data_IF_253327339950
#
_entry.id   IF_253327339950
#
_cell.length_a   1.000
_cell.length_b   1.000
_cell.length_c   1.000
_cell.angle_alpha   90.00
_cell.angle_beta   90.00
_cell.angle_gamma   90.00
#
_symmetry.space_group_name_H-M   'P 1'
#
loop_
_entity.id
_entity.type
_entity.pdbx_description
1 polymer ?
#
# COMPACT_ATOMS: atom_id res chain seq x y z
N UNK A 1 9.44 43.44 -22.70
CA UNK A 1 9.41 42.01 -21.93
C UNK A 1 9.53 40.95 -23.06
N UNK A 2 10.13 40.17 -23.15
CA UNK A 2 10.91 39.45 -24.15
C UNK A 2 10.72 38.28 -23.10
N UNK A 3 10.07 37.32 -24.15
CA UNK A 3 9.67 36.12 -23.15
C UNK A 3 11.18 35.85 -24.04
N UNK A 4 12.03 34.71 -22.89
CA UNK A 4 13.08 34.52 -23.35
C UNK A 4 12.96 33.06 -23.73
N UNK A 5 13.91 32.94 -24.72
CA UNK A 5 13.70 31.27 -25.84
C UNK A 5 13.44 30.09 -24.29
N UNK A 6 12.26 29.82 -24.66
CA UNK A 6 11.94 28.50 -24.27
C UNK A 6 13.44 27.41 -24.38
N UNK A 7 14.75 27.53 -23.74
CA UNK A 7 15.70 26.22 -23.45
C UNK A 7 15.31 24.79 -23.54
N UNK A 8 15.55 24.35 -24.47
CA UNK A 8 15.25 22.84 -24.16
C UNK A 8 15.36 22.33 -22.82
N UNK A 9 16.40 22.95 -22.40
CA UNK A 9 16.67 22.35 -20.61
C UNK A 9 15.52 22.96 -19.74
N UNK A 10 15.06 24.19 -20.06
CA UNK A 10 13.89 24.16 -18.66
C UNK A 10 13.00 23.34 -19.48
N UNK A 11 12.32 22.91 -20.41
CA UNK A 11 11.37 21.75 -20.89
C UNK A 11 11.47 20.51 -20.19
N UNK A 12 13.15 20.20 -20.12
CA UNK A 12 13.32 18.73 -19.62
C UNK A 12 13.15 18.93 -18.11
N UNK A 13 13.48 20.02 -17.54
CA UNK A 13 13.50 20.58 -16.04
C UNK A 13 12.06 19.97 -15.73
N UNK A 14 10.88 20.87 -16.13
CA UNK A 14 9.79 21.18 -15.81
C UNK A 14 9.36 19.42 -16.01
N UNK A 15 9.60 19.26 -17.36
CA UNK A 15 8.85 17.61 -17.37
C UNK A 15 9.06 16.65 -16.72
N UNK A 16 10.80 16.48 -16.30
CA UNK A 16 11.09 15.89 -15.21
C UNK A 16 10.62 16.09 -13.58
N UNK A 17 9.81 17.54 -13.12
CA UNK A 17 9.67 17.64 -12.14
C UNK A 17 8.52 17.39 -11.87
N UNK A 18 7.33 17.56 -13.16
CA UNK A 18 6.54 17.04 -12.94
C UNK A 18 5.92 15.26 -12.89
N UNK A 19 6.99 14.64 -13.84
CA UNK A 19 6.95 13.26 -13.66
C UNK A 19 7.34 13.05 -12.11
N UNK A 20 8.14 13.09 -11.76
CA UNK A 20 8.40 12.79 -10.03
C UNK A 20 7.49 13.11 -9.00
N UNK A 21 6.52 14.59 -9.21
CA UNK A 21 5.42 15.02 -8.54
C UNK A 21 4.47 13.82 -9.10
N UNK A 22 4.08 13.60 -10.20
CA UNK A 22 3.08 12.43 -10.67
C UNK A 22 3.35 11.12 -9.95
N UNK A 23 4.77 10.87 -10.04
CA UNK A 23 4.87 9.51 -9.12
C UNK A 23 4.69 9.61 -7.85
N UNK A 24 4.82 10.37 -6.51
CA UNK A 24 4.47 10.93 -5.58
C UNK A 24 3.54 10.76 -5.06
N UNK A 25 2.88 11.40 -5.92
CA UNK A 25 1.17 11.79 -5.71
C UNK A 25 0.85 9.94 -6.32
N UNK A 26 1.14 9.16 -7.16
CA UNK A 26 0.14 7.98 -7.37
C UNK A 26 0.81 7.07 -6.10
N UNK A 27 2.25 7.06 -5.40
CA UNK A 27 2.61 6.49 -4.15
C UNK A 27 1.56 6.59 -2.91
N UNK A 28 1.57 8.52 -2.75
CA UNK A 28 0.44 8.25 -1.52
C UNK A 28 -0.32 8.08 -1.60
N UNK A 29 -0.97 8.00 -2.91
CA UNK A 29 -2.28 7.27 -3.24
C UNK A 29 -2.57 5.66 -3.14
N UNK A 30 -1.24 5.07 -3.17
CA UNK A 30 -1.13 3.35 -2.85
C UNK A 30 -1.23 3.60 -1.21
N UNK A 31 -0.72 4.07 -0.74
CA UNK A 31 -0.16 4.49 0.72
C UNK A 31 -1.32 4.63 1.31
N UNK A 32 -2.23 5.52 0.87
CA UNK A 32 -3.56 5.49 1.71
C UNK A 32 -4.86 4.44 1.38
N UNK A 33 -4.45 3.89 0.35
CA UNK A 33 -5.18 2.38 0.06
C UNK A 33 -4.98 1.41 0.92
N UNK A 34 -3.54 1.46 1.14
CA UNK A 34 -3.11 0.44 1.99
C UNK A 34 -3.41 0.49 3.50
N UNK A 35 -3.64 1.67 3.81
CA UNK A 35 -3.44 2.08 4.88
C UNK A 35 -5.36 1.93 5.37
N UNK A 36 -6.11 2.16 4.44
CA UNK A 36 -7.64 1.59 4.44
C UNK A 36 -7.79 0.47 4.77
N UNK A 37 -7.08 -0.49 3.51
CA UNK A 37 -7.57 -1.94 4.11
C UNK A 37 -6.46 -2.45 5.30
N UNK A 38 -5.73 -1.69 5.78
CA UNK A 38 -5.22 -1.98 7.03
C UNK A 38 -6.09 -1.96 7.92
N UNK A 39 -6.79 -1.08 7.87
CA UNK A 39 -7.79 -0.71 8.70
C UNK A 39 -8.71 -1.60 8.81
N UNK A 40 -9.29 -1.71 7.17
CA UNK A 40 -10.89 -3.17 7.31
C UNK A 40 -9.76 -4.35 7.61
N UNK A 41 -8.77 -4.70 7.64
CA UNK A 41 -8.12 -5.84 7.86
C UNK A 41 -8.48 -5.99 9.54
N UNK A 42 -8.20 -5.30 10.31
CA UNK A 42 -8.33 -4.55 11.85
C UNK A 42 -9.34 -5.17 12.25
N UNK A 43 -10.23 -4.52 11.21
CA UNK A 43 -12.04 -4.14 12.01
C UNK A 43 -12.41 -5.89 11.47
N UNK A 44 -12.02 -6.76 10.21
CA UNK A 44 -12.21 -7.96 10.15
C UNK A 44 -12.18 -8.81 10.85
N UNK A 45 -10.69 -9.16 11.07
CA UNK A 45 -10.09 -9.84 12.49
C UNK A 45 -11.10 -9.54 13.81
N UNK A 46 -11.28 -8.35 14.40
CA UNK A 46 -12.24 -7.81 15.41
C UNK A 46 -13.32 -8.55 15.32
N UNK A 47 -14.16 -8.71 14.27
CA UNK A 47 -15.33 -9.41 13.75
C UNK A 47 -14.79 -10.70 13.88
N UNK A 48 -14.16 -11.53 13.12
CA UNK A 48 -13.89 -12.48 13.30
C UNK A 48 -13.68 -13.74 14.22
N UNK A 49 -13.10 -12.73 15.41
CA UNK A 49 -12.90 -12.79 17.10
C UNK A 49 -13.95 -12.92 17.93
N UNK A 50 -14.60 -11.81 17.68
CA UNK A 50 -16.63 -11.64 18.45
C UNK A 50 -17.52 -12.66 18.04
N UNK A 51 -16.95 -13.30 16.88
CA UNK A 51 -18.06 -14.30 16.75
C UNK A 51 -17.64 -15.68 17.65
N UNK A 52 -18.10 -15.55 18.79
CA UNK A 52 -18.16 -16.26 19.95
C UNK A 52 -18.86 -17.34 19.90
N UNK A 53 -18.87 -18.22 19.49
CA UNK A 53 -19.33 -20.03 19.66
C UNK A 53 -19.55 -20.03 20.84
N UNK A 54 -20.47 -20.07 21.60
CA UNK A 54 -20.99 -20.37 23.06
C UNK A 54 -21.31 -21.90 22.95
N UNK A 55 -21.10 -22.10 21.93
CA UNK A 55 -21.71 -23.88 21.37
C UNK A 55 -20.33 -24.87 21.60
N UNK A 56 -19.40 -24.21 21.11
CA UNK A 56 -18.02 -24.94 21.00
C UNK A 56 -17.78 -25.85 22.29
N UNK A 57 -18.05 -26.12 23.14
CA UNK A 57 -17.78 -26.01 24.66
C UNK A 57 -18.49 -27.56 24.78
N UNK A 58 -19.49 -27.93 24.17
CA UNK A 58 -20.70 -28.57 24.87
C UNK A 58 -20.91 -29.85 24.10
N UNK A 59 -20.29 -30.17 22.97
CA UNK A 59 -20.04 -31.14 21.75
C UNK A 59 -19.51 -31.19 20.57
N UNK A 60 -18.20 -31.48 20.94
CA UNK A 60 -17.22 -32.00 19.55
C UNK A 60 -17.69 -32.83 18.76
N UNK A 61 -18.95 -33.37 18.93
CA UNK A 61 -19.38 -34.73 18.19
C UNK A 61 -20.45 -34.06 16.76
N UNK A 62 -20.30 -32.84 16.67
CA UNK A 62 -21.41 -32.23 15.33
C UNK A 62 -20.56 -32.18 14.12
N UNK A 63 -20.69 -32.57 13.03
CA UNK A 63 -20.19 -31.97 11.57
C UNK A 63 -19.80 -30.50 11.16
N UNK A 64 -21.27 -30.14 11.93
CA UNK A 64 -21.21 -28.22 11.71
C UNK A 64 -20.20 -27.78 12.45
N UNK A 65 -20.16 -28.14 13.68
CA UNK A 65 -19.47 -27.07 14.24
C UNK A 65 -18.05 -27.39 14.36
N UNK A 66 -17.51 -28.31 13.64
CA UNK A 66 -16.11 -28.41 13.11
C UNK A 66 -15.88 -27.56 11.82
N UNK A 67 -16.62 -27.39 11.02
CA UNK A 67 -16.82 -26.86 9.98
C UNK A 67 -16.74 -25.58 10.23
N UNK A 68 -17.66 -24.77 11.44
CA UNK A 68 -17.51 -23.71 11.48
C UNK A 68 -16.13 -22.90 12.68
N UNK A 69 -15.97 -23.85 12.92
CA UNK A 69 -14.28 -23.59 13.71
C UNK A 69 -13.37 -23.80 12.64
N UNK A 70 -13.68 -24.42 11.36
CA UNK A 70 -12.26 -24.28 10.42
C UNK A 70 -12.38 -22.67 9.88
N UNK A 71 -14.05 -22.83 9.46
CA UNK A 71 -14.09 -21.28 8.68
C UNK A 71 -13.41 -20.22 9.64
N UNK A 72 -13.92 -20.11 10.85
CA UNK A 72 -13.25 -19.33 11.55
C UNK A 72 -11.79 -18.93 11.83
N UNK A 73 -10.76 -20.03 11.67
CA UNK A 73 -9.08 -19.94 11.83
C UNK A 73 -8.78 -19.54 10.20
N UNK A 74 -9.87 -20.13 9.37
CA UNK A 74 -9.63 -19.78 7.99
C UNK A 74 -9.25 -18.24 7.93
N UNK A 75 -10.37 -17.31 7.99
CA UNK A 75 -10.76 -16.23 7.94
C UNK A 75 -10.20 -15.48 8.98
N UNK A 76 -9.73 -15.37 10.54
CA UNK A 76 -8.91 -15.28 11.12
C UNK A 76 -7.02 -15.10 10.53
N UNK A 77 -6.73 -16.25 9.93
CA UNK A 77 -5.30 -16.32 9.13
C UNK A 77 -5.36 -15.59 7.93
N UNK A 78 -6.30 -15.29 6.97
CA UNK A 78 -6.60 -14.43 5.86
C UNK A 78 -6.74 -13.21 6.29
N UNK A 79 -7.45 -12.69 7.48
CA UNK A 79 -7.23 -11.40 7.95
C UNK A 79 -5.72 -10.92 8.54
N UNK A 80 -5.12 -11.76 9.03
CA UNK A 80 -3.70 -11.21 9.45
C UNK A 80 -2.59 -11.61 8.79
N UNK A 81 -3.06 -12.00 7.83
CA UNK A 81 -2.28 -12.24 6.25
C UNK A 81 -2.25 -10.74 5.48
N UNK A 82 -3.87 -10.26 5.85
CA UNK A 82 -3.96 -9.06 4.90
C UNK A 82 -3.12 -7.72 5.52
N UNK A 83 -3.25 -7.99 6.95
CA UNK A 83 -3.01 -7.04 8.14
C UNK A 83 -1.26 -6.98 8.05
N UNK A 84 -0.28 -7.99 7.63
CA UNK A 84 0.80 -8.05 7.57
C UNK A 84 1.67 -7.60 6.23
N UNK A 85 0.77 -7.72 5.09
CA UNK A 85 0.56 -7.24 3.63
C UNK A 85 0.95 -5.89 3.65
N UNK A 86 -0.55 -5.35 4.22
CA UNK A 86 -0.65 -3.86 4.82
C UNK A 86 0.81 -2.84 5.47
N UNK A 87 1.12 -3.82 6.46
CA UNK A 87 2.12 -3.02 7.24
C UNK A 87 3.24 -3.34 6.93
N UNK A 88 3.77 -4.68 5.42
CA UNK A 88 5.19 -4.41 5.19
C UNK A 88 5.14 -3.01 4.02
N UNK A 89 3.77 -3.73 3.02
CA UNK A 89 4.05 -2.58 2.12
C UNK A 89 3.76 -0.99 2.97
N UNK A 90 3.31 -0.76 3.48
CA UNK A 90 3.78 0.70 4.02
C UNK A 90 4.68 0.90 4.97
N UNK A 91 5.65 0.14 4.79
CA UNK A 91 6.74 0.65 5.70
C UNK A 91 7.84 1.57 4.66
N UNK A 92 7.99 2.36 5.42
CA UNK A 92 9.21 3.87 4.92
C UNK A 92 10.29 3.63 4.56
N UNK A 93 10.34 2.70 3.40
CA UNK A 93 11.86 2.95 2.52
C UNK A 93 11.86 4.65 2.37
N UNK A 94 12.99 4.77 2.65
CA UNK A 94 13.24 6.21 2.04
C UNK A 94 14.70 5.65 0.44
N UNK A 95 13.88 5.54 -0.34
CA UNK A 95 14.51 5.54 -1.72
C UNK A 95 14.78 7.07 -2.23
N UNK A 96 15.90 7.09 -3.47
CA UNK A 96 15.93 8.53 -4.07
C UNK A 96 17.03 9.28 -3.46
N UNK A 97 18.20 9.36 -4.24
CA UNK A 97 18.78 10.85 -3.50
C UNK A 97 18.75 11.71 -4.11
N UNK A 98 17.86 12.85 -3.62
CA UNK A 98 17.46 13.93 -4.36
C UNK A 98 18.79 14.44 -4.00
N UNK A 99 19.65 16.21 -5.19
CA UNK A 99 20.60 16.47 -4.89
C UNK A 99 20.28 17.53 -3.65
N UNK A 100 21.09 17.22 -2.97
CA UNK A 100 20.91 18.03 -1.63
C UNK A 100 21.17 19.96 -1.97
N UNK A 101 20.15 20.97 -1.64
CA UNK A 101 20.26 22.34 -2.06
C UNK A 101 21.31 22.51 -1.23
N UNK A 102 21.77 22.43 -0.39
CA UNK A 102 23.49 22.20 0.21
C UNK A 102 24.41 22.15 -0.90
N UNK A 103 24.50 21.18 -1.63
CA UNK A 103 25.72 21.05 -2.79
C UNK A 103 25.08 21.90 -3.85
N UNK A 104 23.85 22.62 -4.40
CA UNK A 104 23.87 23.50 -4.76
C UNK A 104 24.53 25.02 -4.19
N UNK A 105 24.38 24.62 -3.24
CA UNK A 105 25.18 25.71 -2.48
C UNK A 105 26.78 26.13 -2.55
N UNK A 106 27.91 25.13 -3.14
CA UNK A 106 28.95 24.96 -2.96
C UNK A 106 29.44 26.24 -4.19
N UNK A 107 30.32 26.66 -3.77
CA UNK A 107 31.08 27.93 -4.63
C UNK A 107 30.66 27.41 -6.33
N UNK A 108 31.66 26.31 -6.62
CA UNK A 108 31.48 25.65 -8.45
C UNK A 108 30.25 25.14 -9.10
N UNK A 109 29.30 25.17 -7.95
CA UNK A 109 28.25 24.64 -8.81
C UNK A 109 26.92 26.09 -8.69
N UNK A 110 27.19 27.26 -7.62
CA UNK A 110 26.38 28.14 -7.30
C UNK A 110 26.51 28.94 -8.48
N UNK A 111 28.19 29.45 -8.93
CA UNK A 111 28.32 30.11 -9.76
C UNK A 111 28.31 29.97 -11.11
N UNK A 112 28.25 28.75 -11.52
CA UNK A 112 27.50 28.22 -12.60
C UNK A 112 26.14 28.64 -13.74
N UNK A 113 26.25 28.57 -14.63
CA UNK A 113 25.21 29.25 -16.20
C UNK A 113 24.20 27.83 -15.22
N UNK A 114 22.66 28.47 -14.84
CA UNK A 114 21.61 28.16 -14.87
C UNK A 114 21.18 26.97 -15.17
N UNK A 115 21.42 26.81 -16.65
CA UNK A 115 21.10 25.48 -17.76
C UNK A 115 22.00 24.25 -17.12
N UNK A 116 23.36 24.64 -16.67
CA UNK A 116 24.29 23.63 -16.32
C UNK A 116 23.47 22.97 -15.02
N UNK A 117 23.29 24.43 -14.17
CA UNK A 117 22.78 23.14 -12.49
C UNK A 117 21.07 22.65 -13.50
N UNK A 118 20.72 23.35 -14.13
CA UNK A 118 19.48 22.47 -14.42
C UNK A 118 19.49 21.14 -14.83
N UNK A 119 21.06 20.76 -15.78
CA UNK A 119 21.05 19.38 -16.45
C UNK A 119 21.86 18.56 -15.32
N UNK A 120 22.55 18.88 -14.55
CA UNK A 120 22.92 18.68 -13.01
C UNK A 120 21.98 18.01 -12.25
N UNK A 121 20.71 18.84 -12.03
CA UNK A 121 19.58 18.44 -11.32
C UNK A 121 18.85 17.28 -11.90
N UNK A 122 18.27 16.96 -13.04
CA UNK A 122 17.81 16.30 -14.29
C UNK A 122 18.31 15.08 -14.03
N UNK A 123 19.77 15.18 -14.30
CA UNK A 123 20.30 13.62 -14.27
C UNK A 123 20.44 13.23 -12.94
N UNK A 124 20.25 13.60 -11.63
CA UNK A 124 19.76 12.80 -10.29
C UNK A 124 18.82 12.54 -10.43
N UNK A 125 17.40 13.20 -10.59
CA UNK A 125 15.93 12.93 -10.72
C UNK A 125 15.94 11.77 -11.99
N UNK A 126 16.20 11.65 -12.80
CA UNK A 126 16.38 10.67 -13.77
C UNK A 126 16.09 9.49 -13.06
N UNK A 127 17.33 8.91 -12.22
CA UNK A 127 17.80 7.89 -11.32
C UNK A 127 16.51 7.51 -10.51
N UNK A 128 16.07 8.76 -9.80
CA UNK A 128 14.60 8.83 -9.01
C UNK A 128 13.62 8.19 -9.60
N UNK A 129 13.17 8.60 -11.10
CA UNK A 129 12.07 8.07 -11.19
C UNK A 129 11.85 6.50 -12.00
N UNK A 130 13.45 5.92 -11.79
CA UNK A 130 13.32 4.45 -12.16
C UNK A 130 12.88 4.26 -10.56
N UNK A 131 13.63 4.55 -9.37
CA UNK A 131 13.26 3.65 -8.55
C UNK A 131 11.76 4.13 -7.84
N UNK A 132 11.03 5.21 -8.03
CA UNK A 132 9.73 5.78 -8.00
C UNK A 132 9.07 4.97 -8.86
N UNK A 133 9.37 4.01 -9.85
CA UNK A 133 8.25 3.19 -10.84
C UNK A 133 8.41 2.10 -10.18
N UNK A 134 9.43 1.29 -9.69
CA UNK A 134 9.55 -0.03 -8.95
C UNK A 134 9.05 0.11 -7.71
N UNK A 135 9.29 0.66 -6.94
CA UNK A 135 8.25 0.96 -5.40
C UNK A 135 6.99 1.13 -5.54
N UNK A 136 6.43 2.04 -6.97
CA UNK A 136 5.03 2.03 -7.29
C UNK A 136 4.72 0.83 -7.54
N UNK A 137 5.48 0.14 -8.16
CA UNK A 137 4.85 -1.68 -9.01
C UNK A 137 5.00 -2.51 -7.80
N UNK A 138 5.92 -2.34 -6.60
CA UNK A 138 5.88 -3.13 -5.51
C UNK A 138 4.69 -3.44 -4.61
N UNK A 139 4.32 -2.01 -4.21
CA UNK A 139 3.35 -1.13 -3.50
C UNK A 139 1.83 -1.71 -4.33
N UNK A 140 1.47 -1.84 -5.35
CA UNK A 140 0.34 -1.84 -6.58
C UNK A 140 0.64 -3.71 -5.86
N UNK A 141 1.61 -4.09 -6.16
CA UNK A 141 1.22 -5.92 -6.56
C UNK A 141 0.75 -6.33 -4.76
N UNK A 142 1.89 -5.60 -3.80
CA UNK A 142 1.39 -5.83 -2.14
C UNK A 142 -0.75 -5.56 -2.23
N UNK A 143 -0.78 -4.16 -2.36
CA UNK A 143 -2.36 -3.82 -2.54
C UNK A 143 -3.17 -4.88 -2.86
N UNK A 144 -2.44 -5.34 -4.30
CA UNK A 144 -3.62 -6.75 -5.21
C UNK A 144 -3.35 -7.79 -4.09
N UNK A 145 -2.53 -8.19 -3.53
CA UNK A 145 -2.71 -9.33 -2.68
C UNK A 145 -3.53 -9.00 -1.91
N UNK A 146 -3.38 -8.09 -0.68
CA UNK A 146 -4.55 -7.80 0.05
C UNK A 146 -5.91 -7.57 0.24
N UNK A 147 -5.95 -6.56 -1.13
CA UNK A 147 -7.50 -6.61 -1.36
C UNK A 147 -7.85 -8.89 -1.64
N UNK A 148 -7.18 -9.54 -2.23
CA UNK A 148 -7.62 -10.73 -2.31
C UNK A 148 -7.57 -11.58 -1.10
N UNK A 149 -6.78 -11.21 0.24
CA UNK A 149 -7.05 -11.78 1.12
C UNK A 149 -8.05 -11.54 1.91
N UNK A 150 -8.20 -9.68 1.74
CA UNK A 150 -9.56 -9.49 2.49
C UNK A 150 -10.85 -9.82 2.34
N UNK A 151 -10.99 -10.08 0.63
CA UNK A 151 -12.12 -10.55 0.05
C UNK A 151 -12.14 -12.37 0.38
N UNK A 152 -11.48 -12.51 0.75
CA UNK A 152 -11.79 -14.28 0.26
C UNK A 152 -12.03 -14.56 2.32
N UNK A 153 -11.41 -13.22 3.18
CA UNK A 153 -11.63 -13.54 4.74
C UNK A 153 -12.81 -13.06 5.07
N UNK A 154 -13.67 -12.00 4.46
CA UNK A 154 -15.21 -11.31 4.06
C UNK A 154 -15.91 -12.79 4.12
N UNK A 155 -15.80 -13.24 2.49
CA UNK A 155 -16.40 -14.29 2.49
C UNK A 155 -16.39 -15.70 3.61
N UNK A 156 -15.42 -15.91 3.83
CA UNK A 156 -14.97 -16.74 4.92
C UNK A 156 -15.91 -16.31 6.52
N UNK A 157 -16.31 -14.98 6.76
CA UNK A 157 -16.61 -14.73 7.82
C UNK A 157 -18.21 -14.90 7.65
N UNK A 158 -18.62 -14.34 6.27
CA UNK A 158 -20.37 -14.48 6.20
C UNK A 158 -20.75 -16.00 6.13
N UNK A 159 -19.87 -17.01 5.44
CA UNK A 159 -20.35 -18.38 5.79
C UNK A 159 -19.94 -18.77 7.15
N UNK A 160 -19.22 -18.62 7.62
CA UNK A 160 -19.31 -18.88 9.47
C UNK A 160 -20.74 -17.97 9.88
N UNK A 161 -21.34 -16.94 9.53
CA UNK A 161 -22.73 -16.23 10.24
C UNK A 161 -23.02 -17.30 9.33
N UNK A 162 -23.70 -17.38 8.36
CA UNK A 162 -24.54 -18.21 7.92
C UNK A 162 -25.41 -19.59 8.34
N UNK A 163 -23.86 -20.10 8.58
CA UNK A 163 -23.81 -21.48 9.03
C UNK A 163 -24.41 -21.62 10.33
N UNK A 164 -23.76 -20.48 11.32
CA UNK A 164 -23.82 -20.33 12.54
C UNK A 164 -26.03 -20.52 12.58
N UNK A 165 -26.26 -19.12 11.99
CA UNK A 165 -27.89 -18.67 11.62
C UNK A 165 -28.55 -20.23 12.18
N UNK A 166 -28.10 -20.82 10.66
CA UNK A 166 -28.87 -21.71 10.35
C UNK A 166 -29.01 -23.01 10.97
N UNK A 167 -28.16 -23.06 11.91
CA UNK A 167 -27.75 -24.40 13.09
C UNK A 167 -28.25 -24.33 14.44
N UNK A 168 -28.46 -22.69 14.77
CA UNK A 168 -28.70 -22.30 15.63
C UNK A 168 -30.38 -22.57 15.67
N UNK A 169 -31.10 -21.78 14.69
CA UNK A 169 -32.31 -22.23 14.37
C UNK A 169 -32.92 -23.55 14.50
N UNK A 170 -32.01 -24.94 14.73
CA UNK A 170 -32.66 -26.33 14.23
C UNK A 170 -32.37 -27.04 15.49
N UNK A 171 -31.51 -25.97 16.62
CA UNK A 171 -31.67 -26.69 17.92
C UNK A 171 -32.38 -26.28 18.56
#
# INVERSE_FOLDING_TARGET
MEKSSNSNIDLIYDYTADLIKSQRDSITRLDTKLSTFLAFGGLTLRFALSLHSNSLIKSLESLPEMLCLIFKILSCGLALCCVIICGIGLTAKMRGITVDPKELMKDELFNRKEETNKGYIVSGWIKITDEYEMLGKEKGEDLNLAIIFIILSIVAVSINIITDAVFIEKA
#
